data_IF_543346106564
#
_entry.id   IF_543346106564
#
_cell.length_a   1.000
_cell.length_b   1.000
_cell.length_c   1.000
_cell.angle_alpha   90.00
_cell.angle_beta   90.00
_cell.angle_gamma   90.00
#
_symmetry.space_group_name_H-M   'P 1'
#
loop_
_entity.id
_entity.type
_entity.pdbx_description
1 polymer ?
#
# COMPACT_ATOMS: atom_id res chain seq x y z
N UNK A 1 9.62 -7.24 10.17
CA UNK A 1 10.47 -6.96 9.47
C UNK A 1 9.42 -7.26 7.65
N UNK A 2 8.81 -7.71 7.41
CA UNK A 2 8.33 -7.96 5.96
C UNK A 2 6.91 -6.79 5.91
N UNK A 3 6.70 -6.00 7.17
CA UNK A 3 5.32 -5.11 7.02
C UNK A 3 6.47 -3.64 6.42
N UNK A 4 7.60 -3.54 7.39
CA UNK A 4 8.07 -2.42 7.35
C UNK A 4 8.95 -2.41 6.28
N UNK A 5 9.33 -3.84 5.45
CA UNK A 5 9.90 -3.30 3.91
C UNK A 5 8.81 -3.07 2.93
N UNK A 6 7.88 -4.26 3.41
CA UNK A 6 6.61 -3.63 2.01
C UNK A 6 6.40 -2.12 2.12
N UNK A 7 6.12 -1.31 3.40
CA UNK A 7 5.34 0.04 3.21
C UNK A 7 6.69 0.64 2.62
N UNK A 8 8.26 0.93 3.49
CA UNK A 8 9.16 1.30 2.49
C UNK A 8 9.15 1.27 1.06
N UNK A 9 9.11 -0.01 0.70
CA UNK A 9 8.99 -0.06 -0.96
C UNK A 9 7.98 0.81 -1.60
N UNK A 10 6.57 0.24 -1.13
CA UNK A 10 5.81 0.91 -1.28
C UNK A 10 5.91 2.86 -1.42
N UNK A 11 6.32 3.24 -0.53
CA UNK A 11 6.57 4.54 -0.21
C UNK A 11 7.33 5.43 -1.35
N UNK A 12 8.64 4.48 -1.63
CA UNK A 12 9.44 4.61 -2.52
C UNK A 12 9.07 4.36 -3.93
N UNK A 13 7.65 3.43 -4.05
CA UNK A 13 7.43 3.53 -5.63
C UNK A 13 6.81 4.49 -5.73
N UNK A 14 5.74 5.16 -4.51
CA UNK A 14 4.67 6.68 -4.54
C UNK A 14 5.91 7.63 -4.81
N UNK A 15 6.84 8.10 -4.47
CA UNK A 15 7.47 8.80 -4.83
C UNK A 15 8.34 8.69 -5.91
N UNK A 16 8.69 7.67 -6.03
CA UNK A 16 9.17 7.92 -7.62
C UNK A 16 8.34 8.33 -8.90
N UNK A 17 6.45 7.73 -8.48
CA UNK A 17 5.67 8.28 -9.80
C UNK A 17 5.55 9.80 -9.29
N UNK A 18 5.14 10.42 -7.90
CA UNK A 18 5.15 11.62 -7.89
C UNK A 18 6.41 12.89 -7.99
N UNK A 19 7.45 11.83 -8.29
CA UNK A 19 8.94 12.80 -8.95
C UNK A 19 8.29 12.62 -10.38
N UNK A 20 8.16 11.27 -11.03
CA UNK A 20 8.09 11.30 -12.63
C UNK A 20 6.88 12.84 -13.16
N UNK A 21 5.82 13.10 -12.19
CA UNK A 21 5.08 14.20 -12.47
C UNK A 21 5.45 15.40 -12.35
N UNK A 22 6.62 16.04 -11.70
CA UNK A 22 7.09 17.05 -11.76
C UNK A 22 8.02 16.75 -12.40
N UNK A 23 8.45 16.30 -12.85
CA UNK A 23 10.15 15.77 -14.20
C UNK A 23 8.75 16.17 -15.56
N UNK A 24 7.41 15.44 -15.46
CA UNK A 24 7.06 16.46 -16.37
C UNK A 24 7.10 17.87 -16.44
N UNK A 25 6.16 18.27 -15.25
CA UNK A 25 6.04 19.62 -14.97
C UNK A 25 7.12 20.37 -15.38
N UNK A 26 8.59 20.33 -14.85
CA UNK A 26 9.20 20.90 -14.70
C UNK A 26 10.11 20.80 -16.68
N UNK A 27 9.87 19.92 -17.09
CA UNK A 27 10.25 19.48 -19.00
C UNK A 27 9.69 20.63 -19.44
N UNK A 28 8.21 20.70 -19.23
CA UNK A 28 7.14 21.62 -19.87
C UNK A 28 7.04 22.99 -19.85
N UNK A 29 7.47 23.18 -18.00
CA UNK A 29 7.90 24.43 -17.84
C UNK A 29 9.27 25.11 -18.50
N UNK A 30 9.94 24.56 -17.79
CA UNK A 30 11.54 25.03 -18.11
C UNK A 30 12.15 25.30 -19.55
N UNK A 31 11.72 23.81 -20.32
CA UNK A 31 12.44 23.57 -21.63
C UNK A 31 11.12 23.78 -22.44
N UNK A 32 10.31 24.15 -22.56
CA UNK A 32 9.49 24.50 -23.91
C UNK A 32 8.68 25.46 -23.54
N UNK A 33 8.15 26.11 -22.42
CA UNK A 33 7.41 27.49 -22.11
C UNK A 33 8.07 29.19 -22.15
N UNK A 34 9.22 28.32 -20.57
CA UNK A 34 9.86 29.56 -20.03
C UNK A 34 10.20 30.87 -21.07
N UNK A 35 11.09 30.33 -22.23
CA UNK A 35 11.96 31.03 -23.39
C UNK A 35 10.74 31.13 -24.76
N UNK A 36 9.60 31.09 -24.70
CA UNK A 36 8.67 31.43 -26.13
C UNK A 36 7.79 32.69 -26.18
N UNK A 37 7.69 33.20 -26.79
CA UNK A 37 7.12 34.46 -26.89
C UNK A 37 5.56 33.17 -27.43
N UNK A 38 4.61 33.33 -27.01
CA UNK A 38 2.86 32.68 -26.94
C UNK A 38 2.44 33.46 -28.39
N UNK A 39 2.40 34.53 -28.57
CA UNK A 39 2.46 35.82 -29.95
C UNK A 39 2.84 34.76 -31.08
N UNK A 40 4.14 34.35 -31.19
CA UNK A 40 4.46 34.40 -32.29
C UNK A 40 5.00 32.92 -31.96
N UNK A 41 5.10 32.40 -30.79
CA UNK A 41 5.44 31.04 -31.32
C UNK A 41 4.37 29.95 -30.54
N UNK A 42 4.40 28.68 -31.10
CA UNK A 42 3.56 27.53 -30.36
C UNK A 42 4.35 26.42 -29.46
N UNK A 43 3.55 26.06 -28.86
CA UNK A 43 4.18 24.70 -27.66
C UNK A 43 3.82 23.63 -28.19
N UNK A 44 2.53 23.06 -29.21
CA UNK A 44 1.53 22.46 -29.07
C UNK A 44 2.38 21.10 -29.55
N UNK A 45 3.40 21.49 -30.26
CA UNK A 45 4.19 20.13 -30.81
C UNK A 45 5.42 19.92 -29.91
N UNK A 46 6.03 19.93 -29.20
CA UNK A 46 6.92 19.63 -27.85
C UNK A 46 5.51 19.51 -26.71
N UNK A 47 4.84 19.63 -26.68
CA UNK A 47 4.00 19.40 -25.33
C UNK A 47 3.57 18.15 -25.95
N UNK A 48 2.78 17.89 -26.96
CA UNK A 48 2.60 16.52 -27.56
C UNK A 48 3.48 15.46 -27.59
N UNK A 49 4.75 15.98 -27.75
CA UNK A 49 6.25 14.70 -27.43
C UNK A 49 6.14 13.96 -26.35
N UNK A 50 5.59 15.12 -25.42
CA UNK A 50 6.79 15.20 -23.72
C UNK A 50 4.95 14.29 -23.33
N UNK A 51 3.97 13.97 -23.93
CA UNK A 51 2.73 13.47 -23.63
C UNK A 51 2.74 12.34 -24.43
N UNK A 52 3.30 11.94 -25.73
CA UNK A 52 3.50 10.32 -26.25
C UNK A 52 4.29 9.90 -25.38
N UNK A 53 5.61 10.49 -24.95
CA UNK A 53 6.70 9.92 -24.35
C UNK A 53 6.59 9.39 -22.95
N UNK A 54 5.51 10.21 -22.39
CA UNK A 54 4.69 9.24 -21.08
C UNK A 54 3.70 8.90 -20.98
N UNK A 55 2.75 8.87 -22.02
CA UNK A 55 1.55 8.45 -22.14
C UNK A 55 0.86 7.15 -21.43
N UNK A 56 1.92 6.23 -21.07
CA UNK A 56 1.43 5.20 -20.60
C UNK A 56 0.98 5.53 -18.66
N UNK A 57 1.45 5.98 -18.32
CA UNK A 57 0.73 6.93 -17.06
C UNK A 57 0.23 8.45 -16.98
N UNK A 58 -0.01 9.13 -17.86
CA UNK A 58 -0.17 10.45 -18.20
C UNK A 58 -1.46 10.53 -19.03
N UNK A 59 -2.37 11.13 -18.50
CA UNK A 59 -3.77 11.80 -19.33
C UNK A 59 -3.67 12.52 -20.29
N UNK A 60 -3.06 13.85 -19.35
CA UNK A 60 -2.85 15.15 -19.90
C UNK A 60 -1.99 15.88 -19.37
N UNK A 61 -1.70 17.00 -20.31
CA UNK A 61 -0.44 18.31 -19.98
C UNK A 61 -1.74 19.38 -20.44
N UNK A 62 -1.81 20.27 -19.71
CA UNK A 62 -2.63 21.55 -20.27
C UNK A 62 -1.65 22.73 -19.60
N UNK A 63 -2.47 23.98 -20.45
CA UNK A 63 -1.63 25.33 -19.59
C UNK A 63 -2.97 26.06 -20.09
N UNK A 64 -3.15 27.20 -18.97
CA UNK A 64 -4.35 27.90 -18.97
C UNK A 64 -3.19 29.35 -18.42
N UNK A 65 -3.77 30.36 -19.28
CA UNK A 65 -3.93 31.89 -19.05
C UNK A 65 -4.75 32.28 -17.22
N UNK A 66 -4.08 33.24 -16.48
CA UNK A 66 -4.39 33.72 -15.24
C UNK A 66 -6.32 33.36 -15.63
N UNK A 67 -6.63 33.92 -16.70
CA UNK A 67 -8.27 34.37 -16.73
C UNK A 67 -8.93 32.88 -17.16
N UNK A 68 -8.08 31.78 -17.30
CA UNK A 68 -8.60 30.43 -17.38
C UNK A 68 -9.15 29.96 -18.89
N UNK A 69 -8.18 30.74 -19.57
CA UNK A 69 -8.04 30.28 -21.13
C UNK A 69 -7.30 29.02 -21.54
N UNK A 70 -7.33 28.17 -22.30
CA UNK A 70 -6.45 26.83 -22.41
C UNK A 70 -5.63 27.80 -23.50
N UNK A 71 -4.38 28.05 -23.58
CA UNK A 71 -2.75 28.23 -24.32
C UNK A 71 -2.90 26.77 -25.11
N UNK A 72 -2.78 25.60 -24.17
CA UNK A 72 -2.35 24.53 -25.30
C UNK A 72 -2.88 23.47 -24.10
N UNK A 73 -2.73 22.58 -24.85
CA UNK A 73 -3.11 20.66 -24.15
C UNK A 73 -2.77 19.82 -25.46
N UNK A 74 -2.23 18.46 -24.31
CA UNK A 74 -1.58 17.48 -24.99
C UNK A 74 -2.56 16.60 -24.33
N UNK A 75 -2.98 15.12 -25.02
CA UNK A 75 -3.11 14.88 -26.29
C UNK A 75 -4.11 15.98 -27.23
N UNK A 76 -4.13 16.66 -27.99
CA UNK A 76 -4.93 17.48 -28.76
C UNK A 76 -6.32 17.11 -28.33
N UNK A 77 -7.42 18.18 -28.16
CA UNK A 77 -8.84 18.17 -27.74
C UNK A 77 -9.34 19.01 -27.58
N UNK A 78 -10.58 18.99 -27.48
CA UNK A 78 -11.56 20.56 -27.24
C UNK A 78 -12.49 20.45 -25.84
N UNK A 79 -11.64 21.57 -25.73
CA UNK A 79 -12.64 22.20 -23.99
C UNK A 79 -13.67 21.92 -23.89
N UNK A 80 -14.16 21.51 -22.46
CA UNK A 80 -15.48 21.26 -22.49
C UNK A 80 -16.18 22.57 -22.38
N UNK A 81 -17.39 22.68 -23.05
CA UNK A 81 -18.35 24.17 -22.61
C UNK A 81 -18.29 24.58 -21.17
N UNK A 82 -18.04 24.12 -20.51
CA UNK A 82 -18.87 24.50 -19.25
C UNK A 82 -17.71 24.11 -17.99
N UNK A 83 -16.55 24.22 -18.53
CA UNK A 83 -15.58 24.19 -17.37
C UNK A 83 -15.56 25.57 -16.66
N UNK A 84 -15.73 25.63 -15.35
CA UNK A 84 -15.29 27.30 -14.74
C UNK A 84 -14.17 26.58 -14.38
N UNK A 85 -13.26 26.69 -15.47
CA UNK A 85 -11.70 26.64 -15.11
C UNK A 85 -10.90 27.52 -13.42
N UNK A 86 -11.12 28.84 -13.66
CA UNK A 86 -10.56 29.41 -12.33
C UNK A 86 -11.31 29.28 -11.23
N UNK A 87 -12.49 28.66 -11.12
CA UNK A 87 -13.11 28.18 -9.70
C UNK A 87 -12.37 26.59 -9.34
N UNK A 88 -11.36 26.10 -9.95
CA UNK A 88 -11.30 25.04 -9.93
C UNK A 88 -9.96 24.94 -8.87
N UNK A 89 -10.17 23.74 -7.75
CA UNK A 89 -9.14 24.16 -6.60
C UNK A 89 -8.11 23.38 -7.20
N UNK A 90 -7.70 23.17 -8.15
CA UNK A 90 -6.06 22.89 -8.56
C UNK A 90 -5.29 24.36 -8.96
N UNK A 91 -6.55 25.12 -9.80
CA UNK A 91 -6.34 26.65 -10.43
C UNK A 91 -6.23 27.49 -9.38
N UNK A 92 -7.25 27.28 -8.23
CA UNK A 92 -7.30 28.68 -7.28
C UNK A 92 -5.52 28.15 -6.57
N UNK A 93 -5.69 26.97 -6.12
CA UNK A 93 -3.88 26.63 -5.36
C UNK A 93 -2.93 27.05 -6.18
N UNK A 94 -2.77 26.94 -6.80
CA UNK A 94 -1.51 27.57 -7.71
C UNK A 94 -1.24 28.82 -8.04
N UNK A 95 -2.63 29.61 -8.11
CA UNK A 95 -2.40 31.12 -8.36
C UNK A 95 -2.10 31.76 -6.31
N UNK A 96 -2.67 31.02 -6.00
CA UNK A 96 -2.92 31.54 -4.20
C UNK A 96 -1.74 31.15 -3.75
N UNK A 97 -0.72 29.63 -4.12
CA UNK A 97 0.38 29.70 -3.48
C UNK A 97 1.53 29.27 -4.73
N UNK A 98 1.77 30.38 -5.91
CA UNK A 98 2.45 30.44 -6.87
C UNK A 98 3.81 29.71 -6.37
N UNK A 99 4.55 30.25 -5.39
CA UNK A 99 5.83 29.06 -5.17
C UNK A 99 5.71 27.83 -5.18
N UNK A 100 4.51 27.11 -5.02
CA UNK A 100 4.18 25.76 -4.85
C UNK A 100 3.86 24.87 -5.82
N UNK A 101 4.37 23.84 -5.45
CA UNK A 101 3.72 22.61 -6.39
C UNK A 101 2.50 21.99 -5.74
N UNK A 102 1.16 22.06 -6.36
CA UNK A 102 0.21 21.61 -5.52
C UNK A 102 -0.50 20.28 -6.13
N UNK A 103 -0.24 19.01 -4.92
CA UNK A 103 -0.58 17.50 -5.51
C UNK A 103 -2.13 17.79 -5.29
N UNK A 104 -3.34 17.19 -6.38
CA UNK A 104 -4.28 17.15 -5.51
C UNK A 104 -4.86 15.48 -5.20
N UNK A 105 -5.98 15.91 -4.31
CA UNK A 105 -6.55 13.91 -4.46
C UNK A 105 -7.17 13.34 -5.72
N UNK A 106 -7.39 12.12 -5.83
CA UNK A 106 -7.43 11.72 -6.54
C UNK A 106 -8.94 11.85 -7.22
N UNK A 107 -9.35 12.38 -8.26
CA UNK A 107 -11.13 13.07 -8.70
C UNK A 107 -11.21 12.66 -10.42
N UNK A 108 -12.02 12.69 -10.80
CA UNK A 108 -12.51 12.73 -12.30
C UNK A 108 -12.01 13.89 -12.96
N UNK A 109 -11.41 13.61 -14.04
CA UNK A 109 -11.09 14.50 -15.09
C UNK A 109 -12.39 15.44 -15.98
N UNK A 110 -12.56 16.66 -15.81
CA UNK A 110 -13.91 17.30 -16.16
C UNK A 110 -13.78 18.53 -17.11
N UNK A 111 -12.46 18.51 -17.78
CA UNK A 111 -11.83 19.59 -18.37
C UNK A 111 -12.07 19.67 -19.94
N UNK A 112 -12.38 18.15 -20.86
CA UNK A 112 -12.03 18.07 -22.22
C UNK A 112 -13.39 16.71 -22.41
N UNK A 113 -13.81 17.40 -23.75
CA UNK A 113 -14.91 16.59 -24.34
C UNK A 113 -13.80 15.05 -24.86
N UNK A 114 -14.35 14.52 -24.59
CA UNK A 114 -13.85 12.25 -24.43
C UNK A 114 -14.80 12.27 -25.75
N UNK A 115 -14.65 11.46 -26.95
CA UNK A 115 -15.05 11.26 -28.13
C UNK A 115 -15.76 9.64 -27.40
N UNK A 116 -14.75 9.15 -26.50
CA UNK A 116 -15.49 7.95 -25.86
C UNK A 116 -16.33 7.89 -24.87
N UNK A 117 -16.54 8.63 -24.44
CA UNK A 117 -17.46 9.16 -22.78
C UNK A 117 -16.59 8.36 -21.80
N UNK A 118 -15.94 8.46 -21.82
CA UNK A 118 -14.83 7.79 -20.80
C UNK A 118 -14.69 8.71 -19.49
N UNK A 119 -14.92 8.47 -18.22
CA UNK A 119 -14.24 9.11 -17.49
C UNK A 119 -12.88 8.82 -17.09
N UNK A 120 -11.99 9.70 -16.49
CA UNK A 120 -10.25 9.32 -16.10
C UNK A 120 -10.26 9.71 -15.17
N UNK A 121 -10.25 8.74 -14.06
CA UNK A 121 -9.57 9.02 -12.73
C UNK A 121 -8.41 9.70 -12.85
N UNK A 122 -7.83 10.94 -12.32
CA UNK A 122 -6.55 11.21 -12.25
C UNK A 122 -6.13 11.95 -10.61
N UNK A 123 -4.77 11.96 -10.86
CA UNK A 123 -3.83 12.70 -9.88
C UNK A 123 -3.73 14.00 -10.20
N UNK A 124 -3.77 15.65 -10.09
CA UNK A 124 -3.44 16.40 -10.81
C UNK A 124 -2.10 17.29 -10.06
N UNK A 125 -1.17 17.40 -10.47
CA UNK A 125 -0.27 18.66 -10.30
C UNK A 125 -0.35 19.43 -11.28
N UNK A 126 -0.62 20.89 -10.28
CA UNK A 126 -0.90 22.39 -10.98
C UNK A 126 0.66 23.07 -10.24
N UNK A 127 0.71 23.92 -10.90
CA UNK A 127 1.75 24.68 -10.59
C UNK A 127 1.35 26.23 -11.45
N UNK A 128 1.91 27.42 -10.99
CA UNK A 128 1.49 29.02 -11.61
C UNK A 128 2.97 28.66 -12.34
N UNK A 129 2.92 29.46 -13.58
CA UNK A 129 4.27 29.74 -14.96
C UNK A 129 3.85 30.95 -15.18
N UNK A 130 4.98 31.25 -15.75
CA UNK A 130 5.08 32.43 -16.07
C UNK A 130 4.86 32.66 -17.72
N UNK A 131 4.33 33.28 -18.59
CA UNK A 131 3.72 33.29 -20.12
C UNK A 131 3.96 34.14 -20.72
N UNK A 132 4.94 33.99 -21.50
CA UNK A 132 4.86 35.68 -22.31
C UNK A 132 4.45 35.45 -23.48
N UNK A 133 3.83 37.01 -23.84
CA UNK A 133 3.08 37.35 -25.01
C UNK A 133 3.53 38.69 -25.38
N UNK A 134 3.98 38.90 -26.82
CA UNK A 134 4.17 40.59 -27.26
C UNK A 134 5.15 41.08 -25.95
N UNK A 135 6.44 39.85 -25.55
CA UNK A 135 7.01 40.94 -24.77
C UNK A 135 6.71 40.76 -23.14
N UNK A 136 5.44 40.63 -22.82
CA UNK A 136 4.56 40.92 -21.51
C UNK A 136 4.52 39.54 -20.61
N UNK A 137 4.85 39.31 -19.74
CA UNK A 137 4.83 38.39 -18.90
C UNK A 137 3.30 38.85 -18.07
N UNK A 138 2.54 37.42 -17.88
CA UNK A 138 1.67 37.24 -16.87
C UNK A 138 1.71 36.12 -16.69
N UNK A 139 1.06 36.02 -15.42
CA UNK A 139 0.80 35.07 -14.58
C UNK A 139 -0.17 33.43 -15.13
N UNK A 140 0.38 32.31 -15.66
CA UNK A 140 -0.67 30.98 -16.43
C UNK A 140 -0.61 29.78 -15.27
N UNK A 141 -1.02 28.76 -15.06
CA UNK A 141 -1.62 27.54 -14.46
C UNK A 141 -0.87 26.41 -15.72
N UNK A 142 0.17 25.40 -15.16
CA UNK A 142 -0.04 24.26 -15.69
C UNK A 142 -0.30 23.35 -14.77
N UNK A 143 -1.11 22.43 -15.62
CA UNK A 143 -1.58 20.98 -15.04
C UNK A 143 -1.05 19.62 -15.79
N UNK A 144 -0.74 19.02 -14.88
CA UNK A 144 -0.36 17.92 -15.73
C UNK A 144 -1.75 16.35 -14.79
N UNK A 145 -1.85 15.60 -15.26
CA UNK A 145 -2.88 14.89 -14.99
C UNK A 145 -2.37 13.29 -15.22
N UNK A 146 -2.13 12.72 -14.16
CA UNK A 146 -1.82 11.85 -13.90
C UNK A 146 -2.73 10.84 -13.85
N UNK A 147 -2.47 8.99 -14.80
CA UNK A 147 -3.52 8.11 -14.56
C UNK A 147 -3.78 7.65 -13.03
N UNK A 148 -4.57 7.70 -12.41
CA UNK A 148 -4.87 7.23 -10.68
C UNK A 148 -4.57 5.71 -10.91
N UNK A 149 -5.22 5.07 -12.01
CA UNK A 149 -4.73 3.62 -12.20
C UNK A 149 -3.31 3.39 -11.39
N UNK A 150 -2.49 4.08 -11.99
CA UNK A 150 -1.19 3.84 -11.33
C UNK A 150 -1.10 3.61 -9.83
N UNK A 151 -1.85 4.40 -9.40
CA UNK A 151 -1.58 4.51 -7.97
C UNK A 151 -2.39 2.95 -7.44
N UNK A 152 -3.32 2.49 -7.90
CA UNK A 152 -4.25 1.38 -7.70
C UNK A 152 -3.37 -0.02 -7.80
N UNK A 153 -2.53 -0.02 -8.82
CA UNK A 153 -1.96 -0.75 -9.17
C UNK A 153 -0.92 -0.81 -8.49
N UNK A 154 0.17 0.20 -8.47
CA UNK A 154 1.04 -0.30 -6.92
C UNK A 154 0.82 -0.47 -5.75
N UNK A 155 -0.69 -0.05 -5.42
CA UNK A 155 -1.03 -0.59 -3.89
C UNK A 155 -1.82 -1.72 -3.92
N UNK A 156 -2.26 -2.14 -5.07
CA UNK A 156 -2.73 -3.43 -5.15
C UNK A 156 -1.78 -4.85 -5.31
N UNK A 157 -0.31 -4.12 -5.42
CA UNK A 157 0.73 -4.82 -5.20
C UNK A 157 1.33 -5.01 -3.99
N UNK A 158 0.79 -4.28 -3.21
CA UNK A 158 1.19 -4.48 -1.75
C UNK A 158 -0.13 -4.94 -1.05
N UNK A 159 -0.58 -5.17 -1.52
CA UNK A 159 -2.08 -5.93 -1.17
C UNK A 159 -2.24 -7.25 -1.76
N UNK A 160 -1.91 -8.21 -0.89
CA UNK A 160 -2.12 -9.59 -1.21
C UNK A 160 -3.70 -10.10 -1.47
N UNK A 161 -4.07 -10.70 -1.98
CA UNK A 161 -5.75 -10.88 -2.08
C UNK A 161 -6.07 -12.18 -0.56
N UNK A 162 -5.17 -12.23 0.14
CA UNK A 162 -5.90 -13.35 1.32
C UNK A 162 -4.80 -12.75 2.54
N UNK A 163 -4.48 -12.14 2.25
CA UNK A 163 -4.16 -11.42 4.09
C UNK A 163 -5.04 -10.44 4.54
N UNK A 164 -5.15 -10.58 6.08
CA UNK A 164 -6.10 -9.71 7.01
C UNK A 164 -5.46 -8.39 7.11
N UNK A 165 -4.07 -8.56 6.49
CA UNK A 165 -2.92 -7.56 6.62
C UNK A 165 -3.49 -6.24 5.31
N UNK A 166 -3.32 -5.12 5.69
CA UNK A 166 -3.68 -4.20 4.19
C UNK A 166 -3.06 -3.23 4.22
N UNK A 167 -2.60 -2.43 3.36
CA UNK A 167 -2.26 -1.30 3.16
C UNK A 167 -2.97 0.00 2.32
N UNK A 168 -3.36 1.02 3.44
CA UNK A 168 -4.05 2.11 2.28
C UNK A 168 -3.08 3.59 2.28
N UNK A 169 -3.82 4.20 1.55
CA UNK A 169 -3.20 5.89 1.45
C UNK A 169 -4.34 6.72 1.98
N UNK A 170 -3.83 7.68 2.46
CA UNK A 170 -4.75 9.02 2.42
C UNK A 170 -3.89 10.47 2.73
N UNK A 171 -4.45 11.50 2.47
CA UNK A 171 -3.61 12.62 2.71
C UNK A 171 -3.18 13.37 3.72
N UNK A 172 -2.68 14.78 3.95
CA UNK A 172 -2.48 15.19 5.15
C UNK A 172 -3.23 15.31 5.79
N UNK A 173 -4.68 15.31 5.36
CA UNK A 173 -5.88 15.79 6.26
C UNK A 173 -6.97 14.68 6.71
N UNK A 174 -6.28 13.49 6.14
CA UNK A 174 -6.96 12.07 6.45
C UNK A 174 -8.30 11.47 5.48
N UNK A 175 -7.66 12.32 4.26
CA UNK A 175 -8.83 11.65 3.39
C UNK A 175 -8.52 10.65 2.54
N UNK A 176 -8.86 9.60 2.29
CA UNK A 176 -8.38 8.52 1.46
C UNK A 176 -8.28 8.62 0.24
N UNK A 177 -7.04 8.22 -0.10
CA UNK A 177 -6.64 8.04 -1.65
C UNK A 177 -6.80 7.17 -2.52
N UNK A 178 -6.70 5.96 -1.46
CA UNK A 178 -6.33 4.27 -1.60
C UNK A 178 -7.03 4.17 -0.45
N UNK A 179 -7.78 2.89 -1.06
CA UNK A 179 -8.16 1.66 0.15
C UNK A 179 -8.52 0.77 -0.38
N UNK A 180 -8.02 -0.73 -0.49
CA UNK A 180 -8.60 -2.11 -0.70
C UNK A 180 -10.92 -1.79 -0.82
N UNK A 181 -11.14 -1.67 0.06
CA UNK A 181 -12.38 -1.65 -0.06
C UNK A 181 -12.92 -0.32 -0.10
N UNK A 182 -12.20 0.42 -1.01
CA UNK A 182 -12.77 1.78 -0.90
C UNK A 182 -14.03 2.17 -1.76
N UNK A 183 -14.72 1.06 -2.43
CA UNK A 183 -15.98 0.71 -2.88
C UNK A 183 -17.23 0.73 -1.35
N UNK A 184 -16.55 0.00 -0.82
CA UNK A 184 -17.57 -0.02 0.23
C UNK A 184 -17.59 0.84 1.56
N UNK A 185 -16.27 1.68 1.44
CA UNK A 185 -16.28 3.41 2.27
C UNK A 185 -17.09 4.15 1.61
N UNK A 186 -17.14 4.61 0.42
CA UNK A 186 -18.02 5.29 -0.20
C UNK A 186 -19.45 4.87 -0.18
N UNK A 187 -20.11 3.64 0.15
CA UNK A 187 -21.53 3.39 0.30
C UNK A 187 -21.98 3.15 1.47
N UNK A 188 -20.64 3.70 2.65
CA UNK A 188 -20.89 3.83 3.77
C UNK A 188 -20.93 2.00 4.89
N UNK A 189 -20.48 1.54 3.90
CA UNK A 189 -21.10 0.21 4.30
C UNK A 189 -19.40 -0.74 5.12
N UNK A 190 -18.48 0.32 5.23
CA UNK A 190 -17.12 -0.17 5.57
C UNK A 190 -16.55 1.39 6.38
N UNK A 191 -16.23 1.51 7.72
CA UNK A 191 -15.70 2.59 8.52
C UNK A 191 -14.00 2.04 8.28
N UNK A 192 -13.01 3.05 8.18
CA UNK A 192 -11.51 2.84 8.14
C UNK A 192 -11.43 4.59 9.25
N UNK A 193 -10.15 3.84 10.05
CA UNK A 193 -9.78 5.06 10.94
C UNK A 193 -8.86 5.87 10.59
N UNK A 194 -9.17 6.15 9.26
CA UNK A 194 -8.27 6.86 9.00
C UNK A 194 -8.41 8.73 9.20
N UNK A 195 -9.34 9.57 9.86
CA UNK A 195 -9.54 10.30 10.84
C UNK A 195 -8.72 10.66 12.10
N UNK A 196 -8.53 9.33 12.78
CA UNK A 196 -7.53 9.13 13.99
C UNK A 196 -5.97 8.78 13.18
N UNK A 197 -5.84 7.81 12.76
CA UNK A 197 -4.33 8.04 12.06
C UNK A 197 -4.07 8.84 11.42
N UNK A 198 -4.30 9.88 10.84
CA UNK A 198 -3.67 10.91 10.37
C UNK A 198 -3.02 11.67 11.35
N UNK A 199 -3.03 11.65 12.53
CA UNK A 199 -2.71 12.37 13.93
C UNK A 199 -1.17 11.33 14.35
N UNK A 200 -1.29 10.10 13.86
CA UNK A 200 -0.13 9.49 14.51
C UNK A 200 1.13 9.55 13.65
N UNK A 201 2.86 9.88 14.47
CA UNK A 201 3.68 10.34 13.50
C UNK A 201 4.10 8.83 13.26
N UNK A 202 4.84 9.00 12.16
CA UNK A 202 5.72 7.54 11.57
C UNK A 202 6.20 6.50 12.88
N UNK A 203 5.92 5.15 12.39
CA UNK A 203 6.17 4.53 13.06
C UNK A 203 5.20 3.50 13.45
N UNK A 204 5.35 2.29 14.34
CA UNK A 204 4.22 1.14 14.66
C UNK A 204 3.32 1.96 16.08
N UNK A 205 1.95 1.58 16.05
CA UNK A 205 0.88 2.17 16.79
C UNK A 205 0.15 1.10 16.96
N UNK A 206 -0.81 0.81 18.47
CA UNK A 206 -1.51 -0.02 18.44
C UNK A 206 -2.93 1.13 18.67
N UNK A 207 -3.95 0.21 17.92
CA UNK A 207 -5.93 1.02 18.21
C UNK A 207 -6.09 -0.20 18.63
N UNK A 208 -7.26 0.17 19.02
CA UNK A 208 -8.49 -0.34 19.07
C UNK A 208 -9.75 0.54 18.24
N UNK A 209 -9.92 -0.46 17.12
CA UNK A 209 -11.12 0.04 16.25
C UNK A 209 -12.41 -1.19 16.04
N UNK A 210 -13.52 -0.35 15.90
CA UNK A 210 -14.66 -0.93 16.29
C UNK A 210 -14.64 -2.45 17.41
N UNK A 211 -13.82 -2.58 18.36
CA UNK A 211 -13.59 -3.43 18.97
C UNK A 211 -12.61 -4.67 18.84
N UNK A 212 -11.86 -4.10 17.37
CA UNK A 212 -10.53 -5.32 17.35
C UNK A 212 -9.48 -4.13 17.27
N UNK A 213 -8.90 -5.33 18.15
CA UNK A 213 -6.67 -4.78 18.15
C UNK A 213 -6.29 -4.70 17.06
N UNK A 214 -5.56 -3.25 16.50
CA UNK A 214 -5.10 -3.44 15.33
C UNK A 214 -3.41 -3.08 15.55
N UNK A 215 -3.01 -3.17 15.18
CA UNK A 215 -1.14 -2.89 14.45
C UNK A 215 -1.14 -1.95 13.85
N UNK A 216 -0.77 -0.59 13.48
CA UNK A 216 -0.65 0.03 12.70
C UNK A 216 0.48 0.63 12.28
N UNK A 217 1.02 0.58 11.25
CA UNK A 217 2.30 1.13 11.17
C UNK A 217 2.22 1.94 10.37
N UNK A 218 2.55 3.69 10.10
CA UNK A 218 2.19 4.73 9.13
C UNK A 218 4.10 5.49 8.77
N UNK A 219 3.57 5.84 7.52
CA UNK A 219 4.62 5.94 7.06
C UNK A 219 4.43 7.27 5.99
N UNK A 220 5.18 8.67 6.48
CA UNK A 220 4.76 9.83 5.66
C UNK A 220 5.44 9.72 4.80
N UNK A 221 4.78 9.99 3.56
CA UNK A 221 5.87 10.12 2.13
C UNK A 221 5.99 12.02 1.98
N UNK A 222 7.09 11.85 2.38
CA UNK A 222 8.25 13.71 2.28
C UNK A 222 7.80 14.63 1.52
N UNK A 223 7.47 13.69 0.30
CA UNK A 223 7.03 15.07 -0.98
C UNK A 223 5.66 15.51 -1.15
N UNK A 224 4.74 14.38 -0.59
CA UNK A 224 3.04 15.47 -0.35
C UNK A 224 3.17 15.44 0.77
N UNK A 225 3.14 14.94 2.09
CA UNK A 225 2.89 14.73 2.78
C UNK A 225 1.80 13.49 3.58
N UNK A 226 1.27 13.22 2.08
CA UNK A 226 0.48 11.90 2.10
C UNK A 226 1.31 10.55 3.22
N UNK A 227 0.43 9.92 3.82
CA UNK A 227 0.33 8.47 4.91
C UNK A 227 -0.13 7.92 3.86
N UNK A 228 0.89 6.82 3.90
CA UNK A 228 0.80 5.21 3.79
C UNK A 228 0.59 4.39 5.27
N UNK A 229 -0.36 3.84 5.19
CA UNK A 229 -0.88 2.93 6.52
C UNK A 229 -1.04 1.73 6.24
N UNK A 230 0.10 1.00 7.26
CA UNK A 230 -0.33 -0.98 7.16
C UNK A 230 -1.42 -0.86 8.80
N UNK A 231 -1.77 -1.89 8.13
CA UNK A 231 -3.14 -2.28 9.23
C UNK A 231 -3.20 -3.78 9.58
N UNK A 232 -2.88 -4.43 10.07
CA UNK A 232 -2.36 -5.59 10.60
C UNK A 232 -3.11 -6.15 12.02
N UNK A 233 -4.38 -6.84 12.10
CA UNK A 233 -5.45 -7.50 12.78
C UNK A 233 -4.28 -8.19 13.93
N UNK A 234 -4.84 -7.83 15.03
CA UNK A 234 -4.20 -8.48 16.25
C UNK A 234 -4.28 -10.36 16.49
N UNK A 235 -5.66 -9.74 15.41
CA UNK A 235 -6.04 -11.81 15.44
C UNK A 235 -5.35 -12.18 14.37
N UNK A 236 -4.79 -11.85 13.22
CA UNK A 236 -3.93 -12.26 12.60
C UNK A 236 -2.69 -12.84 13.59
N UNK A 237 -2.24 -11.81 14.20
CA UNK A 237 -1.27 -13.14 15.00
C UNK A 237 -1.51 -14.02 15.67
N UNK A 238 -2.46 -14.33 16.35
CA UNK A 238 -3.19 -15.22 17.29
C UNK A 238 -2.93 -16.31 16.43
N UNK A 239 -3.36 -16.39 15.43
CA UNK A 239 -3.67 -17.57 14.50
C UNK A 239 -2.82 -18.30 14.11
N UNK A 240 -1.28 -17.41 14.16
CA UNK A 240 -0.25 -18.05 13.59
C UNK A 240 0.44 -18.76 14.78
N UNK A 241 0.03 -18.47 16.02
CA UNK A 241 0.26 -18.41 17.50
C UNK A 241 0.07 -20.13 18.01
N UNK A 242 -1.49 -19.86 17.26
CA UNK A 242 -2.46 -21.09 17.58
C UNK A 242 -1.87 -22.46 17.06
N UNK A 243 -1.92 -22.30 15.73
CA UNK A 243 -1.13 -23.81 15.13
C UNK A 243 0.22 -23.92 15.64
N UNK A 244 0.90 -23.18 16.07
CA UNK A 244 2.50 -23.19 16.34
C UNK A 244 2.50 -24.15 18.35
N UNK A 245 1.31 -23.58 18.67
CA UNK A 245 1.32 -24.07 20.22
C UNK A 245 0.53 -25.76 19.64
N UNK A 246 -0.20 -25.62 18.95
CA UNK A 246 -1.18 -27.20 18.50
C UNK A 246 0.16 -27.89 18.26
N UNK A 247 1.32 -27.35 17.29
CA UNK A 247 2.18 -28.08 17.01
C UNK A 247 2.68 -29.08 18.40
N UNK A 248 2.93 -28.14 18.90
CA UNK A 248 3.98 -28.43 19.96
C UNK A 248 3.08 -29.19 21.33
N UNK A 249 1.79 -29.10 21.39
CA UNK A 249 1.38 -29.78 22.19
C UNK A 249 1.01 -31.39 21.58
N UNK A 250 1.07 -31.15 20.05
CA UNK A 250 1.30 -32.56 19.34
C UNK A 250 2.20 -33.05 19.51
N UNK A 251 3.33 -32.80 19.20
CA UNK A 251 5.07 -33.25 19.88
C UNK A 251 5.06 -33.54 20.92
N UNK A 252 4.70 -32.58 22.09
CA UNK A 252 4.81 -33.30 23.06
C UNK A 252 3.59 -34.58 23.48
N UNK A 253 2.84 -34.52 23.42
CA UNK A 253 1.73 -36.14 23.14
C UNK A 253 2.48 -37.06 22.46
N UNK A 254 3.26 -36.92 21.39
CA UNK A 254 4.15 -38.13 20.47
C UNK A 254 4.98 -38.85 21.37
N UNK A 255 5.76 -37.52 22.39
CA UNK A 255 6.72 -38.11 22.73
C UNK A 255 6.83 -38.67 24.41
N UNK A 256 5.40 -38.24 24.88
CA UNK A 256 5.26 -38.92 25.92
C UNK A 256 4.45 -40.78 25.46
N UNK A 257 3.76 -40.72 24.36
CA UNK A 257 3.45 -42.15 23.91
C UNK A 257 4.54 -43.16 23.46
N UNK A 258 5.17 -42.35 22.64
CA UNK A 258 6.83 -42.62 22.81
C UNK A 258 7.97 -43.72 23.93
N UNK A 259 7.74 -42.78 25.04
CA UNK A 259 8.26 -42.88 26.11
C UNK A 259 7.40 -44.39 27.08
N UNK A 260 6.22 -43.93 26.63
CA UNK A 260 5.32 -45.00 27.41
C UNK A 260 5.44 -46.41 26.62
N UNK A 261 5.26 -46.40 25.28
CA UNK A 261 5.67 -47.83 24.87
C UNK A 261 6.97 -48.45 25.02
N UNK A 262 7.93 -47.24 24.90
CA UNK A 262 9.34 -47.60 25.10
C UNK A 262 9.68 -48.33 26.80
N UNK A 263 8.62 -47.34 27.69
CA UNK A 263 8.69 -48.40 29.20
C UNK A 263 7.62 -49.71 29.40
N UNK A 264 7.10 -49.61 28.30
CA UNK A 264 6.30 -51.20 28.55
C UNK A 264 7.09 -52.02 27.31
N UNK A 265 7.44 -51.79 26.58
CA UNK A 265 9.08 -52.76 25.29
C UNK A 265 10.08 -53.14 26.79
N UNK A 266 10.34 -52.27 27.43
CA UNK A 266 11.48 -52.74 28.26
C UNK A 266 11.20 -53.63 29.68
N UNK A 267 9.95 -53.29 30.18
CA UNK A 267 8.79 -53.66 30.87
C UNK A 267 8.79 -55.15 30.72
N UNK A 268 8.44 -55.24 29.21
CA UNK A 268 8.16 -56.82 29.10
C UNK A 268 9.01 -58.01 28.79
N UNK A 269 10.36 -56.97 28.02
CA UNK A 269 11.36 -57.63 27.94
C UNK A 269 12.83 -58.18 28.64
N UNK A 270 12.46 -57.14 29.88
CA UNK A 270 13.80 -57.25 30.69
C UNK A 270 13.33 -57.58 32.17
N UNK A 271 12.13 -56.62 32.32
CA UNK A 271 11.98 -56.43 33.82
C UNK A 271 11.32 -57.79 34.44
N UNK A 272 10.39 -58.06 33.48
CA UNK A 272 9.95 -59.60 34.07
C UNK A 272 10.68 -60.53 33.60
N UNK A 273 11.27 -60.88 32.85
CA UNK A 273 12.04 -62.13 33.06
C UNK A 273 13.18 -61.94 34.33
N UNK A 274 13.48 -60.92 34.72
CA UNK A 274 14.37 -60.75 35.34
C UNK A 274 13.94 -61.01 37.10
N UNK A 275 12.38 -60.62 37.61
CA UNK A 275 11.30 -60.66 38.14
C UNK A 275 11.05 -62.31 38.01
N UNK A 276 10.56 -62.76 37.24
CA UNK A 276 10.64 -64.03 36.84
C UNK A 276 11.96 -65.07 37.59
N UNK A 277 12.87 -64.69 37.30
CA UNK A 277 14.50 -65.40 37.91
C UNK A 277 14.43 -65.11 39.05
N UNK A 278 13.97 -63.70 39.80
CA UNK A 278 14.42 -63.87 41.02
C UNK A 278 13.46 -64.56 41.94
N UNK A 279 12.21 -64.76 41.35
CA UNK A 279 11.43 -65.53 42.22
C UNK A 279 11.72 -66.37 42.35
N UNK A 280 12.10 -67.64 40.74
CA UNK A 280 13.12 -68.62 41.16
C UNK A 280 14.16 -68.93 41.89
N UNK A 281 15.13 -68.25 41.93
CA UNK A 281 16.01 -68.25 42.64
C UNK A 281 15.57 -68.04 44.40
N UNK A 282 14.60 -67.28 44.61
CA UNK A 282 14.33 -67.46 46.09
C UNK A 282 13.29 -68.50 46.24
N UNK A 283 12.92 -69.19 45.45
CA UNK A 283 12.02 -70.36 45.49
C UNK A 283 13.56 -71.54 46.20
N UNK A 284 14.69 -71.56 45.14
CA UNK A 284 15.79 -72.52 45.41
C UNK A 284 16.48 -71.92 46.59
N UNK A 285 16.52 -70.95 47.55
CA UNK A 285 17.19 -70.43 48.37
C UNK A 285 16.21 -70.97 49.68
N UNK A 286 14.63 -71.52 49.57
CA UNK A 286 13.96 -71.19 50.34
C UNK A 286 13.96 -73.17 50.57
N UNK A 287 14.51 -73.85 49.80
CA UNK A 287 14.96 -75.65 49.85
C UNK A 287 14.01 -75.96 48.99
N UNK A 288 13.61 -75.31 48.03
CA UNK A 288 12.63 -76.02 47.14
C UNK A 288 13.49 -76.87 45.73
N UNK A 289 13.26 -78.35 45.69
CA UNK A 289 14.56 -79.48 45.37
C UNK A 289 14.44 -78.79 43.53
N UNK A 290 13.44 -78.42 43.04
CA UNK A 290 13.19 -78.27 41.55
C UNK A 290 12.74 -76.87 41.14
N UNK A 291 13.63 -76.27 41.18
CA UNK A 291 12.79 -74.94 40.66
C UNK A 291 13.30 -74.52 38.91
N UNK A 292 11.91 -74.07 38.73
CA UNK A 292 12.16 -73.83 36.86
C UNK A 292 12.54 -72.57 37.15
N UNK A 293 13.69 -72.68 36.37
CA UNK A 293 14.34 -71.37 36.03
C UNK A 293 13.59 -70.96 34.43
N UNK A 294 12.97 -70.04 34.64
CA UNK A 294 12.78 -69.16 33.56
C UNK A 294 13.91 -68.21 32.98
N UNK A 295 14.14 -69.28 31.87
CA UNK A 295 15.35 -68.81 30.60
C UNK A 295 14.11 -67.84 29.68
N UNK A 296 13.93 -66.46 29.53
CA UNK A 296 13.33 -65.65 28.71
C UNK A 296 14.43 -65.88 27.16
N UNK A 297 13.45 -66.21 26.33
CA UNK A 297 13.81 -65.78 24.58
C UNK A 297 13.53 -64.68 23.83
#
# INVERSE_FOLDING_TARGET
ESSEQLLNQTAINLETYLRNMRRISDAMYYSVIKDKDLAVDSVDEEMNLLYEANKDNLISIACYTNDGKLVAAAPVTNEKDNSDIVDQEWFVNAVDQMENLHFSTPHVQNLFDNAAYRYYWVVSLSRAVELTSNGNSTLGVLLVDMNYSSIEQLFNKANTDNSSEYVYLMDSDGEIIYHPKQKLIYTNLYEENNLEAVHYDDGSHQEIFQGEKRLITVKTVSYTGWKIVSVVPMSAFNMGLYGTRMFVIMLMALSMLMIIIINQLVSARIAKPLQRLNESVKEWEAGNLNPTIYVGG
#
